data_IF_737459156197
#
_entry.id   IF_737459156197
#
_cell.length_a   1.000
_cell.length_b   1.000
_cell.length_c   1.000
_cell.angle_alpha   90.00
_cell.angle_beta   90.00
_cell.angle_gamma   90.00
#
_symmetry.space_group_name_H-M   'P 1'
#
loop_
_entity.id
_entity.type
_entity.pdbx_description
1 polymer ?
#
# COMPACT_ATOMS: atom_id res chain seq x y z
N UNK A 1 -55.84 12.06 63.64
CA UNK A 1 -54.73 13.16 63.62
C UNK A 1 -53.29 11.99 63.85
N UNK A 2 -52.48 12.22 62.52
CA UNK A 2 -52.14 13.28 61.42
C UNK A 2 -51.56 11.97 60.62
N UNK A 3 -52.01 12.45 59.15
CA UNK A 3 -51.48 11.20 58.15
C UNK A 3 -50.57 12.11 57.31
N UNK A 4 -49.38 11.04 57.44
CA UNK A 4 -47.88 11.68 56.71
C UNK A 4 -48.01 11.01 55.49
N UNK A 5 -47.51 12.07 54.43
CA UNK A 5 -47.75 12.24 53.13
C UNK A 5 -46.48 11.52 52.25
N UNK A 6 -46.66 10.16 51.92
CA UNK A 6 -45.72 9.81 50.69
C UNK A 6 -45.44 10.46 49.92
N UNK A 7 -44.35 10.94 50.03
CA UNK A 7 -43.51 11.33 48.64
C UNK A 7 -42.79 10.74 47.49
N UNK A 8 -43.70 10.74 46.80
CA UNK A 8 -43.44 10.04 45.62
C UNK A 8 -42.22 11.05 44.37
N UNK A 9 -41.04 10.46 44.37
CA UNK A 9 -40.12 11.21 44.05
C UNK A 9 -40.28 10.79 42.22
N UNK A 10 -40.45 11.80 41.75
CA UNK A 10 -40.78 11.76 40.28
C UNK A 10 -39.63 11.81 39.29
N UNK A 11 -39.15 10.59 39.02
CA UNK A 11 -37.90 10.35 38.11
C UNK A 11 -37.74 11.38 36.66
N UNK A 12 -37.28 12.49 36.82
CA UNK A 12 -37.35 13.28 35.30
C UNK A 12 -36.79 12.53 34.90
N UNK A 13 -37.14 11.94 33.37
CA UNK A 13 -36.13 10.79 32.69
C UNK A 13 -35.01 12.41 31.81
N UNK A 14 -34.60 13.24 31.53
CA UNK A 14 -33.81 13.76 30.74
C UNK A 14 -33.64 13.15 29.37
N UNK A 15 -34.21 13.96 28.94
CA UNK A 15 -33.97 13.25 27.00
C UNK A 15 -32.41 13.11 26.54
N UNK A 16 -31.62 12.09 26.68
CA UNK A 16 -30.70 11.64 26.09
C UNK A 16 -30.36 12.84 24.99
N UNK A 17 -29.27 13.89 25.28
CA UNK A 17 -28.78 14.49 23.98
C UNK A 17 -28.27 13.66 22.82
N UNK A 18 -28.80 14.03 21.36
CA UNK A 18 -28.16 13.09 20.57
C UNK A 18 -26.75 13.09 20.92
N UNK A 19 -25.76 11.67 20.87
CA UNK A 19 -24.50 11.54 20.51
C UNK A 19 -24.13 12.38 19.56
N UNK A 20 -22.93 13.49 20.13
CA UNK A 20 -22.12 14.09 19.10
C UNK A 20 -21.49 13.22 17.92
N UNK A 21 -21.84 13.57 16.26
CA UNK A 21 -21.11 13.18 15.21
C UNK A 21 -19.98 12.96 15.84
N UNK A 22 -19.22 12.01 15.83
CA UNK A 22 -17.53 12.22 15.75
C UNK A 22 -17.25 13.22 15.28
N UNK A 23 -16.72 13.82 15.42
CA UNK A 23 -15.65 14.95 14.40
C UNK A 23 -15.05 14.11 13.44
N UNK A 24 -15.62 14.01 12.30
CA UNK A 24 -14.80 13.49 11.09
C UNK A 24 -13.13 14.17 10.79
N UNK A 25 -12.71 13.07 11.33
CA UNK A 25 -11.22 13.61 11.00
C UNK A 25 -10.97 14.29 9.69
N UNK A 26 -9.56 14.74 9.36
CA UNK A 26 -9.26 15.17 8.12
C UNK A 26 -9.39 14.02 6.96
N UNK A 27 -9.91 14.04 5.54
CA UNK A 27 -9.57 13.16 4.37
C UNK A 27 -8.47 13.18 4.44
N UNK A 28 -7.87 11.73 4.66
CA UNK A 28 -7.09 10.47 4.25
C UNK A 28 -6.91 9.65 3.41
N UNK A 29 -5.48 9.38 3.20
CA UNK A 29 -5.17 8.34 2.52
C UNK A 29 -4.09 8.19 3.01
N UNK A 30 -3.73 7.19 4.29
CA UNK A 30 -2.27 7.99 5.13
C UNK A 30 -1.53 6.96 4.96
N UNK A 31 -1.57 5.59 4.11
CA UNK A 31 -0.70 4.65 4.06
C UNK A 31 -0.75 4.10 2.36
N UNK A 32 0.33 3.14 2.11
CA UNK A 32 -0.29 2.04 1.22
C UNK A 32 -0.90 1.72 1.30
N UNK A 33 -1.70 1.17 -0.19
CA UNK A 33 -3.08 0.91 -0.31
C UNK A 33 -4.05 1.56 -0.08
N UNK A 34 -3.86 2.62 0.99
CA UNK A 34 -4.77 3.56 1.00
C UNK A 34 -5.38 2.47 2.75
N UNK A 35 -4.47 2.05 3.86
CA UNK A 35 -4.85 1.35 4.89
C UNK A 35 -5.58 2.77 6.18
N UNK A 36 -6.56 2.60 6.30
CA UNK A 36 -6.51 4.37 7.54
C UNK A 36 -7.41 5.13 6.50
N UNK A 37 -7.85 4.49 5.49
CA UNK A 37 -8.40 6.12 3.94
C UNK A 37 -10.04 6.22 4.99
N UNK A 38 -9.91 8.04 4.76
CA UNK A 38 -11.35 7.79 4.39
C UNK A 38 -12.10 7.60 3.51
N UNK A 39 -13.23 7.44 4.33
CA UNK A 39 -14.54 6.76 2.55
C UNK A 39 -14.43 8.11 1.90
N UNK A 40 -14.32 7.50 0.09
CA UNK A 40 -14.52 7.96 -1.16
C UNK A 40 -15.85 8.44 -1.14
N UNK A 41 -16.34 9.61 -1.88
CA UNK A 41 -17.56 9.84 -2.45
C UNK A 41 -17.17 9.67 -4.06
N UNK A 42 -18.00 8.21 -4.70
CA UNK A 42 -17.64 8.21 -6.15
C UNK A 42 -18.02 8.83 -7.11
N UNK A 43 -18.64 10.26 -7.04
CA UNK A 43 -19.08 10.96 -7.88
C UNK A 43 -17.56 12.17 -8.04
N UNK A 44 -17.15 11.88 -6.90
CA UNK A 44 -15.76 12.83 -6.85
C UNK A 44 -14.83 12.14 -7.96
N UNK A 45 -14.44 10.72 -7.71
CA UNK A 45 -13.88 10.16 -8.44
C UNK A 45 -14.16 10.16 -9.92
N UNK A 46 -13.11 10.92 -11.25
CA UNK A 46 -13.99 10.57 -12.36
C UNK A 46 -14.10 9.68 -13.22
N UNK A 47 -14.58 9.43 -14.17
CA UNK A 47 -15.07 8.32 -14.75
C UNK A 47 -14.00 7.76 -15.73
N UNK A 48 -14.28 8.80 -16.55
CA UNK A 48 -12.65 9.28 -17.72
C UNK A 48 -12.30 10.52 -17.88
N UNK A 49 -10.85 10.29 -18.11
CA UNK A 49 -10.03 11.38 -18.56
C UNK A 49 -9.01 11.29 -19.39
N UNK A 50 -8.24 12.39 -19.96
CA UNK A 50 -7.35 12.58 -20.71
C UNK A 50 -6.18 13.09 -20.55
N UNK A 51 -5.33 12.73 -21.72
CA UNK A 51 -3.88 13.99 -20.69
C UNK A 51 -4.15 15.19 -20.77
N UNK A 52 -5.28 16.08 -21.17
CA UNK A 52 -5.34 17.45 -20.78
C UNK A 52 -6.26 17.61 -19.87
N UNK A 53 -6.72 16.17 -18.89
CA UNK A 53 -7.86 16.63 -17.58
C UNK A 53 -7.31 16.60 -16.79
N UNK A 54 -5.76 16.44 -16.22
CA UNK A 54 -4.85 16.84 -14.88
C UNK A 54 -5.52 18.21 -14.41
N UNK A 55 -6.06 18.60 -13.42
CA UNK A 55 -6.08 19.66 -12.50
C UNK A 55 -4.47 20.66 -12.37
N UNK A 56 -3.80 19.63 -12.22
CA UNK A 56 -2.78 20.04 -11.54
C UNK A 56 -2.05 19.20 -11.94
N UNK A 57 -0.41 19.37 -12.40
CA UNK A 57 0.76 18.16 -12.73
C UNK A 57 1.84 18.78 -12.12
N UNK A 58 2.58 18.18 -10.80
CA UNK A 58 3.57 18.54 -10.16
C UNK A 58 5.06 17.80 -10.79
N UNK A 59 6.00 18.27 -11.34
CA UNK A 59 7.22 17.51 -11.51
C UNK A 59 8.00 17.29 -10.09
N UNK A 60 8.66 16.26 -9.83
CA UNK A 60 9.98 16.04 -8.71
C UNK A 60 11.05 16.38 -8.86
N UNK A 61 11.54 16.76 -8.04
CA UNK A 61 12.95 17.36 -7.72
C UNK A 61 14.00 15.81 -8.49
N UNK A 62 13.63 14.61 -8.41
CA UNK A 62 13.78 13.13 -9.03
C UNK A 62 12.79 12.53 -9.27
N UNK A 63 13.44 11.33 -9.23
CA UNK A 63 12.70 9.72 -9.84
C UNK A 63 12.12 9.01 -8.00
N UNK A 64 10.59 8.84 -8.23
CA UNK A 64 10.28 8.46 -7.17
C UNK A 64 9.27 6.92 -7.18
N UNK A 65 8.85 6.11 -6.61
CA UNK A 65 8.27 4.76 -6.82
C UNK A 65 6.79 4.78 -5.50
N UNK A 66 7.04 5.62 -4.51
CA UNK A 66 5.86 5.19 -3.62
C UNK A 66 5.03 5.85 -4.17
N UNK A 67 3.50 5.34 -3.57
CA UNK A 67 2.33 6.33 -4.09
C UNK A 67 2.45 7.45 -3.26
N UNK A 68 1.85 8.52 -3.17
CA UNK A 68 1.45 9.48 -2.60
C UNK A 68 0.11 9.49 -1.50
N UNK A 69 0.66 9.87 -0.48
CA UNK A 69 0.01 10.31 1.04
C UNK A 69 -0.78 11.00 0.57
N UNK A 70 -2.21 11.47 1.76
CA UNK A 70 -2.95 12.68 1.88
C UNK A 70 -3.66 12.72 3.07
N UNK A 71 -3.66 13.49 3.81
CA UNK A 71 -3.68 13.47 5.05
C UNK A 71 -4.30 15.59 4.99
N UNK A 72 -5.35 15.32 5.21
CA UNK A 72 -6.12 17.19 4.79
C UNK A 72 -6.45 17.82 3.34
N UNK A 73 -6.01 18.86 3.22
CA UNK A 73 -5.75 19.17 1.87
C UNK A 73 -4.54 19.15 1.41
N UNK A 74 -3.56 18.31 2.53
CA UNK A 74 -2.00 17.94 1.81
C UNK A 74 -1.44 16.59 1.15
N UNK A 75 -0.92 16.55 0.14
CA UNK A 75 -0.24 15.29 -0.34
C UNK A 75 1.12 15.10 -0.07
N UNK A 76 1.64 14.39 0.46
CA UNK A 76 3.13 13.69 0.50
C UNK A 76 3.38 12.75 -0.83
N UNK A 77 4.86 12.80 -1.02
CA UNK A 77 5.02 12.02 -1.74
C UNK A 77 6.72 11.93 -1.66
N UNK A 78 7.24 11.22 -1.98
CA UNK A 78 9.26 11.15 -1.90
C UNK A 78 9.68 10.88 -3.40
N UNK A 79 10.83 10.92 -3.39
CA UNK A 79 12.03 10.52 -4.38
C UNK A 79 13.14 10.66 -4.31
N UNK A 80 14.11 10.84 -4.90
CA UNK A 80 15.81 9.91 -4.80
C UNK A 80 16.06 10.62 -6.16
N UNK A 81 17.36 11.73 -5.82
CA UNK A 81 18.38 12.00 -7.19
C UNK A 81 19.74 12.04 -6.28
N UNK A 82 20.50 11.59 -7.85
CA UNK A 82 22.12 11.53 -7.53
C UNK A 82 22.36 9.84 -8.23
N UNK A 83 23.57 9.93 -8.69
CA UNK A 83 24.08 8.64 -9.22
C UNK A 83 23.91 7.53 -8.26
N UNK A 84 24.08 7.58 -6.93
CA UNK A 84 24.23 7.10 -6.03
C UNK A 84 22.85 7.35 -4.70
N UNK A 85 21.95 7.65 -5.67
CA UNK A 85 20.92 8.17 -4.99
C UNK A 85 21.24 8.93 -3.47
N UNK A 86 22.05 9.43 -3.53
CA UNK A 86 22.89 10.22 -2.22
C UNK A 86 22.00 11.33 -1.82
N UNK A 87 20.57 12.11 -2.54
CA UNK A 87 19.72 12.60 -1.94
C UNK A 87 18.57 12.11 -2.07
N UNK A 88 17.74 12.03 -0.74
CA UNK A 88 16.61 12.03 -0.49
C UNK A 88 15.37 13.07 -0.25
N UNK A 89 14.55 13.05 -1.14
CA UNK A 89 13.53 14.12 -1.19
C UNK A 89 11.98 13.98 -0.17
N UNK A 90 11.34 14.54 -0.12
CA UNK A 90 10.54 14.82 0.55
C UNK A 90 9.44 15.49 0.49
N UNK A 91 8.41 16.09 0.13
CA UNK A 91 7.46 17.17 -1.00
C UNK A 91 6.11 17.22 0.00
N UNK A 92 5.72 18.41 0.72
CA UNK A 92 4.84 18.95 0.55
C UNK A 92 3.69 19.50 -0.36
N UNK A 93 2.82 18.87 -0.96
CA UNK A 93 1.65 19.89 -1.93
C UNK A 93 0.41 19.95 -1.86
N UNK A 94 -0.04 21.31 -2.08
CA UNK A 94 -1.25 21.86 -1.52
C UNK A 94 -1.98 20.65 -2.72
N UNK A 95 -3.01 19.71 -2.22
CA UNK A 95 -3.82 19.17 -2.73
C UNK A 95 -4.95 20.19 -4.28
N UNK A 96 -5.54 21.48 -3.51
CA UNK A 96 -6.19 22.03 -4.23
C UNK A 96 -5.47 22.49 -5.30
N UNK A 97 -4.12 23.10 -5.50
CA UNK A 97 -3.18 23.65 -6.74
C UNK A 97 -2.60 23.18 -6.87
N UNK A 98 -1.87 22.18 -6.43
CA UNK A 98 -0.80 21.41 -6.72
C UNK A 98 0.17 22.45 -6.77
N UNK A 99 0.52 23.48 -5.76
CA UNK A 99 1.65 24.44 -5.49
C UNK A 99 2.40 23.58 -4.11
N UNK A 100 3.64 23.31 -4.57
CA UNK A 100 4.54 22.66 -3.41
C UNK A 100 4.43 23.12 -1.89
N UNK A 101 4.11 23.15 -0.96
CA UNK A 101 3.86 23.75 0.16
C UNK A 101 5.65 23.85 0.53
N UNK A 102 6.19 22.66 0.46
CA UNK A 102 7.47 22.76 1.24
C UNK A 102 8.27 21.35 0.37
N UNK A 103 9.39 21.44 0.35
CA UNK A 103 10.38 20.39 0.04
C UNK A 103 11.48 19.93 0.91
N UNK A 104 11.67 19.23 1.40
CA UNK A 104 13.37 18.61 2.06
C UNK A 104 13.89 18.29 1.75
N UNK A 105 15.54 18.31 1.48
CA UNK A 105 16.33 17.55 1.06
C UNK A 105 17.07 16.64 2.40
N UNK A 106 17.41 15.43 2.28
CA UNK A 106 18.52 15.04 3.25
C UNK A 106 19.71 14.34 2.48
N UNK A 107 20.49 13.83 2.77
CA UNK A 107 21.70 12.75 2.19
C UNK A 107 21.49 11.29 2.66
N UNK A 108 21.51 10.43 2.02
CA UNK A 108 21.11 9.24 2.24
C UNK A 108 22.60 8.93 3.18
N UNK A 109 22.05 8.20 4.27
CA UNK A 109 23.19 7.32 4.73
C UNK A 109 23.58 6.12 4.53
N UNK A 110 22.91 5.56 3.56
CA UNK A 110 23.54 4.12 2.55
C UNK A 110 23.27 4.44 1.35
N UNK A 111 23.94 5.26 0.71
CA UNK A 111 24.06 5.41 -0.98
C UNK A 111 24.05 3.90 -1.53
N UNK A 112 23.30 4.11 -2.83
CA UNK A 112 23.02 3.01 -3.58
C UNK A 112 23.18 3.52 -4.79
N UNK A 113 23.81 2.32 -6.00
CA UNK A 113 23.62 2.76 -7.52
C UNK A 113 22.19 2.87 -7.79
N UNK A 114 22.07 4.17 -8.61
CA UNK A 114 20.77 4.42 -9.21
C UNK A 114 20.86 3.98 -10.57
N UNK A 115 19.77 3.02 -10.80
CA UNK A 115 19.89 2.08 -11.67
C UNK A 115 18.15 2.00 -12.31
N UNK A 116 17.82 1.77 -13.63
CA UNK A 116 16.99 1.31 -13.75
C UNK A 116 15.39 0.42 -13.30
N UNK A 117 17.09 -0.86 -13.01
CA UNK A 117 16.47 -1.86 -12.06
C UNK A 117 16.63 -1.70 -10.48
N UNK A 118 16.90 -0.92 -9.94
CA UNK A 118 16.96 -0.75 -8.79
C UNK A 118 16.17 0.01 -8.14
N UNK A 119 15.08 0.00 -7.26
CA UNK A 119 14.07 0.85 -6.36
C UNK A 119 14.76 1.85 -6.46
N UNK A 120 14.04 3.20 -6.46
CA UNK A 120 13.59 4.49 -6.40
C UNK A 120 12.48 5.20 -5.67
N UNK A 121 12.52 5.23 -4.11
CA UNK A 121 12.00 5.75 -3.12
C UNK A 121 10.81 5.36 -3.02
N UNK A 122 10.61 3.74 -3.41
CA UNK A 122 9.24 2.88 -3.48
C UNK A 122 8.72 2.75 -2.21
N UNK A 123 9.22 2.79 -1.20
CA UNK A 123 8.60 2.52 0.24
C UNK A 123 7.42 3.71 -0.11
N UNK A 124 6.29 3.35 0.11
CA UNK A 124 5.17 4.80 0.46
C UNK A 124 5.28 5.16 2.01
N UNK A 125 5.56 6.48 1.88
CA UNK A 125 5.24 6.83 3.45
C UNK A 125 4.07 6.56 4.16
N UNK A 126 4.15 6.90 5.70
CA UNK A 126 2.98 6.76 6.48
C UNK A 126 2.81 8.43 6.88
N UNK A 127 1.37 8.60 7.26
CA UNK A 127 1.13 10.00 7.87
C UNK A 127 -0.11 9.83 8.53
N UNK A 128 0.27 10.44 9.56
CA UNK A 128 -1.64 10.95 10.88
C UNK A 128 -1.09 12.35 11.08
N UNK A 129 -2.46 12.32 11.96
CA UNK A 129 -2.53 13.83 12.67
C UNK A 129 -1.28 14.40 12.74
N UNK A 130 -0.27 13.82 13.10
CA UNK A 130 1.16 14.13 13.90
C UNK A 130 2.33 14.21 12.80
N UNK A 131 2.39 13.63 12.20
CA UNK A 131 3.37 13.76 10.94
C UNK A 131 3.62 12.68 10.19
N UNK A 132 4.30 12.95 8.52
CA UNK A 132 4.47 12.19 7.69
C UNK A 132 5.81 11.59 8.09
N UNK A 133 5.93 10.11 7.81
CA UNK A 133 6.42 9.16 7.98
C UNK A 133 7.52 8.53 7.06
N UNK A 134 8.44 8.92 6.21
CA UNK A 134 9.13 8.61 4.85
C UNK A 134 9.81 7.52 5.63
N UNK A 135 10.16 7.12 4.62
CA UNK A 135 11.01 5.57 4.58
C UNK A 135 12.05 5.04 2.93
N UNK A 136 13.06 5.40 3.68
CA UNK A 136 13.91 5.42 2.02
C UNK A 136 15.06 3.77 2.17
N UNK A 137 14.74 3.47 1.15
CA UNK A 137 15.86 2.42 0.82
C UNK A 137 17.39 1.93 1.48
N UNK A 138 17.86 3.24 1.51
CA UNK A 138 18.96 3.33 2.19
C UNK A 138 18.74 3.28 3.67
N UNK A 139 17.63 2.92 4.24
CA UNK A 139 16.98 2.68 5.87
C UNK A 139 17.09 4.05 6.87
N UNK A 140 16.95 4.92 5.66
CA UNK A 140 16.87 6.53 6.60
C UNK A 140 15.25 6.43 6.70
N UNK A 141 14.89 6.29 7.87
CA UNK A 141 12.98 6.67 8.65
C UNK A 141 13.16 8.46 9.04
N UNK A 142 12.39 8.65 8.80
CA UNK A 142 12.08 10.08 9.24
C UNK A 142 10.53 10.28 10.05
N UNK A 143 10.48 11.67 10.72
CA UNK A 143 9.35 11.74 10.98
C UNK A 143 9.67 13.49 10.40
N UNK A 144 8.51 14.34 9.64
CA UNK A 144 8.61 15.17 9.76
C UNK A 144 7.15 15.93 10.10
N UNK A 145 6.82 16.80 10.42
CA UNK A 145 5.63 17.47 10.86
C UNK A 145 4.86 17.96 9.47
N UNK A 146 3.64 18.25 9.27
CA UNK A 146 2.55 18.46 7.99
C UNK A 146 3.14 19.82 7.78
N UNK A 147 3.89 20.59 8.18
CA UNK A 147 4.91 21.68 7.51
C UNK A 147 6.17 21.64 6.89
N UNK A 148 6.90 20.56 7.40
CA UNK A 148 7.98 20.13 6.59
C UNK A 148 9.41 20.52 7.63
N UNK A 149 8.99 20.49 8.73
CA UNK A 149 10.09 20.41 10.32
C UNK A 149 10.09 19.27 10.62
N UNK A 150 11.77 18.77 10.74
CA UNK A 150 12.06 17.61 11.23
C UNK A 150 11.85 17.17 12.77
N UNK A 151 11.13 16.29 13.08
CA UNK A 151 10.96 16.12 14.46
C UNK A 151 11.73 14.68 14.82
N UNK A 152 12.28 13.90 14.20
CA UNK A 152 13.31 13.07 14.07
C UNK A 152 13.64 12.05 13.03
N UNK A 153 15.35 11.67 13.28
CA UNK A 153 15.56 10.75 12.18
C UNK A 153 16.13 9.53 12.51
N UNK A 154 16.28 8.54 11.70
CA UNK A 154 16.67 7.15 12.76
C UNK A 154 17.26 6.59 10.93
N UNK A 155 18.82 6.07 10.75
CA UNK A 155 19.45 5.07 9.97
C UNK A 155 19.34 3.96 10.59
N UNK A 156 18.29 3.57 10.15
CA UNK A 156 17.88 2.05 10.80
C UNK A 156 19.05 0.79 10.35
N UNK A 157 19.60 1.33 8.85
CA UNK A 157 20.67 0.60 8.50
C UNK A 157 22.01 -0.14 9.93
N UNK A 158 22.35 0.97 10.36
CA UNK A 158 23.20 0.93 11.50
C UNK A 158 22.68 0.47 12.44
N UNK A 159 21.44 0.27 12.69
CA UNK A 159 21.10 -0.61 13.91
C UNK A 159 20.43 -1.98 13.59
N UNK A 160 20.16 -2.31 12.48
CA UNK A 160 19.65 -3.78 12.24
C UNK A 160 20.38 -4.43 10.94
N UNK A 161 21.64 -3.59 10.24
CA UNK A 161 22.26 -4.40 9.14
C UNK A 161 21.43 -3.39 7.96
N UNK A 162 22.03 -3.73 6.70
CA UNK A 162 21.75 -3.09 5.80
C UNK A 162 20.54 -3.80 5.01
N UNK A 163 19.41 -2.93 4.22
CA UNK A 163 18.10 -3.24 3.26
C UNK A 163 18.92 -3.68 2.22
N UNK A 164 19.06 -5.07 1.62
CA UNK A 164 19.84 -5.75 0.53
C UNK A 164 18.70 -6.98 0.05
N UNK A 165 18.14 -6.52 -1.51
CA UNK A 165 17.07 -7.09 -2.05
C UNK A 165 17.45 -6.95 -3.76
N UNK A 166 17.49 -7.58 -4.44
CA UNK A 166 18.13 -7.79 -6.08
C UNK A 166 17.53 -7.00 -6.60
N UNK A 167 16.00 -6.37 -6.33
CA UNK A 167 15.29 -4.98 -6.87
C UNK A 167 15.58 -3.82 -6.18
N UNK A 168 16.15 -3.69 -5.26
CA UNK A 168 16.04 -2.95 -4.21
C UNK A 168 15.23 -3.03 -3.06
N UNK A 169 13.93 -2.25 -2.24
CA UNK A 169 13.32 -1.84 -1.29
C UNK A 169 12.33 -1.38 -1.75
N UNK A 170 10.98 -2.48 -1.47
CA UNK A 170 9.73 -2.39 -2.18
C UNK A 170 8.77 -2.42 -1.14
N UNK A 171 8.75 -2.63 0.49
CA UNK A 171 8.53 -2.50 1.09
C UNK A 171 7.84 -1.55 1.97
N UNK A 172 6.70 -1.07 2.03
CA UNK A 172 6.37 0.19 2.86
C UNK A 172 5.87 0.13 4.12
N UNK A 173 6.34 0.90 5.28
CA UNK A 173 5.55 1.08 6.07
C UNK A 173 4.20 0.22 6.86
N UNK A 174 4.01 -0.39 7.34
CA UNK A 174 2.87 -0.06 8.24
C UNK A 174 2.37 0.84 9.52
N UNK A 175 1.36 0.64 10.32
CA UNK A 175 1.17 1.59 11.35
C UNK A 175 0.08 1.41 11.95
N UNK A 176 0.60 1.61 13.61
CA UNK A 176 -0.62 2.15 14.58
C UNK A 176 -0.89 3.29 14.65
N UNK A 177 -1.12 3.30 16.22
CA UNK A 177 -1.61 5.04 16.65
C UNK A 177 0.13 5.52 16.63
N UNK A 178 0.60 4.59 17.05
CA UNK A 178 1.96 4.90 17.88
C UNK A 178 2.76 4.24 17.46
N UNK A 179 2.97 3.50 16.44
CA UNK A 179 4.52 2.09 16.18
C UNK A 179 4.15 2.31 14.74
N UNK A 180 5.37 2.60 13.89
CA UNK A 180 5.98 1.93 12.54
C UNK A 180 6.06 0.66 12.48
N UNK A 181 5.52 -0.19 11.37
CA UNK A 181 6.27 -1.72 11.31
C UNK A 181 7.03 -1.78 9.89
N UNK A 182 8.13 -1.66 9.86
CA UNK A 182 9.21 -1.88 8.76
C UNK A 182 9.88 -3.43 8.87
N UNK A 183 9.06 -4.27 7.36
CA UNK A 183 9.94 -5.34 7.13
C UNK A 183 10.89 -5.09 6.35
N UNK A 184 12.10 -5.58 6.65
CA UNK A 184 13.31 -5.82 6.15
C UNK A 184 13.44 -7.89 5.73
N UNK A 185 13.07 -7.96 4.94
CA UNK A 185 13.22 -9.15 3.91
C UNK A 185 14.65 -8.91 3.24
N UNK A 186 15.83 -10.35 3.50
CA UNK A 186 17.19 -10.17 3.07
C UNK A 186 17.39 -11.46 2.52
N UNK A 187 17.23 -11.83 1.21
CA UNK A 187 17.54 -13.11 0.83
C UNK A 187 18.99 -13.93 1.16
N UNK A 188 20.07 -13.06 1.05
CA UNK A 188 21.24 -13.38 1.31
C UNK A 188 22.24 -12.87 2.58
N UNK A 189 21.00 -12.52 3.39
CA UNK A 189 21.25 -12.17 5.32
C UNK A 189 20.00 -12.56 6.03
N UNK A 190 20.53 -11.92 7.25
CA UNK A 190 19.06 -11.63 8.30
C UNK A 190 18.01 -11.06 8.10
N UNK A 191 17.01 -11.41 8.19
CA UNK A 191 15.62 -11.33 7.92
C UNK A 191 15.09 -10.40 9.48
N UNK A 192 14.00 -9.47 9.42
CA UNK A 192 13.74 -8.96 10.74
C UNK A 192 12.25 -7.90 10.06
N UNK A 193 11.65 -8.68 11.27
CA UNK A 193 10.18 -7.14 11.44
C UNK A 193 10.54 -6.16 12.69
N UNK A 194 10.31 -4.66 12.06
CA UNK A 194 11.19 -4.14 13.43
C UNK A 194 10.37 -2.94 13.42
N UNK A 195 9.69 -2.51 14.99
CA UNK A 195 8.79 -1.79 15.31
C UNK A 195 9.59 -0.51 15.93
N UNK A 196 9.23 0.57 15.34
CA UNK A 196 9.68 1.75 15.68
C UNK A 196 8.40 2.86 16.40
N UNK A 197 8.90 3.47 17.24
CA UNK A 197 8.24 4.26 17.88
C UNK A 197 8.17 5.62 17.35
N UNK A 198 6.71 5.86 16.58
CA UNK A 198 6.38 7.21 16.09
C UNK A 198 7.15 8.33 16.55
N UNK A 199 7.08 8.89 18.67
CA UNK A 199 7.35 9.58 19.14
C UNK A 199 8.79 10.62 19.15
N UNK A 200 9.69 9.10 19.18
CA UNK A 200 11.43 9.40 18.64
C UNK A 200 11.95 8.65 17.35
N UNK A 201 11.49 7.79 17.47
CA UNK A 201 12.07 7.07 16.07
C UNK A 201 12.52 5.92 16.77
N UNK A 202 12.20 5.75 18.25
CA UNK A 202 12.95 4.10 18.98
C UNK A 202 13.27 3.46 18.29
N UNK A 203 13.71 2.36 18.23
CA UNK A 203 13.39 0.99 18.02
C UNK A 203 12.72 -0.10 19.23
N UNK A 204 11.21 -0.33 19.11
CA UNK A 204 10.61 -1.11 20.07
C UNK A 204 10.85 -2.62 20.74
N UNK A 205 11.00 -3.19 19.53
CA UNK A 205 12.00 -4.59 18.98
C UNK A 205 11.84 -4.71 17.94
N UNK A 206 12.52 -5.86 17.44
CA UNK A 206 13.21 -6.50 15.91
C UNK A 206 12.82 -7.76 16.12
N UNK A 207 12.22 -8.54 15.30
CA UNK A 207 11.72 -10.30 15.04
C UNK A 207 12.04 -10.44 14.25
N UNK A 208 12.96 -11.31 14.81
CA UNK A 208 14.13 -12.28 13.94
C UNK A 208 12.95 -12.96 13.24
N UNK A 209 13.02 -12.82 11.62
CA UNK A 209 12.34 -13.58 11.05
C UNK A 209 13.50 -14.63 9.94
N UNK A 210 14.92 -15.02 10.59
CA UNK A 210 15.84 -16.33 9.81
C UNK A 210 16.47 -15.57 8.83
N UNK A 211 16.91 -16.05 8.18
CA UNK A 211 17.77 -15.64 6.96
C UNK A 211 17.32 -16.21 5.40
N UNK A 212 17.98 -15.88 4.26
CA UNK A 212 17.08 -15.80 2.91
C UNK A 212 15.45 -16.21 2.58
N UNK A 213 15.20 -14.77 3.66
CA UNK A 213 14.03 -14.69 3.04
C UNK A 213 13.92 -13.51 1.85
N UNK A 214 12.72 -13.52 1.19
CA UNK A 214 12.60 -12.27 -0.31
C UNK A 214 11.26 -12.16 0.04
N UNK A 215 11.02 -10.74 -0.05
CA UNK A 215 9.77 -10.27 -0.29
C UNK A 215 10.07 -8.69 -0.53
N UNK A 216 8.91 -7.77 -1.06
CA UNK A 216 8.86 -6.56 -1.79
C UNK A 216 7.29 -6.01 -1.43
N UNK A 217 6.41 -7.09 -0.66
CA UNK A 217 5.40 -6.97 -0.30
C UNK A 217 5.43 -5.67 0.78
N UNK A 218 4.14 -5.13 1.56
CA UNK A 218 4.42 -4.00 2.53
C UNK A 218 3.53 -5.41 3.71
N UNK A 219 3.71 -5.10 4.79
CA UNK A 219 2.61 -5.29 6.25
C UNK A 219 1.56 -4.92 6.14
N UNK A 220 0.81 -5.26 6.55
CA UNK A 220 -0.39 -4.93 6.83
C UNK A 220 -1.33 -5.40 8.51
N UNK A 221 -1.89 -4.17 8.81
CA UNK A 221 -2.40 -4.88 10.09
C UNK A 221 -3.88 -5.69 9.97
N UNK A 222 -4.00 -6.55 10.73
CA UNK A 222 -5.10 -7.36 10.19
C UNK A 222 -6.34 -7.33 11.78
N UNK A 223 -7.22 -6.83 11.91
CA UNK A 223 -7.88 -7.31 13.28
C UNK A 223 -8.46 -8.79 13.64
N UNK A 224 -7.55 -9.36 14.32
CA UNK A 224 -8.27 -10.82 15.38
C UNK A 224 -8.64 -10.85 16.32
N UNK A 225 -9.61 -11.46 16.70
CA UNK A 225 -10.50 -11.20 18.18
C UNK A 225 -10.49 -9.88 18.29
N UNK A 226 -10.61 -8.81 17.58
CA UNK A 226 -10.46 -7.48 18.47
C UNK A 226 -9.07 -7.37 18.81
N UNK A 227 -8.09 -7.86 18.19
CA UNK A 227 -6.07 -7.96 18.49
C UNK A 227 -5.76 -7.02 17.12
N UNK A 228 -4.85 -6.49 16.97
CA UNK A 228 -4.01 -6.14 15.61
C UNK A 228 -3.03 -7.15 15.65
N UNK A 229 -3.12 -7.83 14.62
CA UNK A 229 -1.92 -8.35 13.91
C UNK A 229 -1.56 -7.75 13.21
N UNK A 230 0.06 -7.91 13.19
CA UNK A 230 1.40 -7.16 12.06
C UNK A 230 1.05 -8.65 11.04
N UNK A 231 0.56 -8.34 10.14
CA UNK A 231 0.66 -9.80 8.90
C UNK A 231 1.86 -9.35 8.11
N UNK A 232 2.74 -10.34 7.57
CA UNK A 232 3.68 -10.21 6.05
C UNK A 232 3.51 -11.50 5.36
N UNK A 233 3.69 -10.84 4.32
CA UNK A 233 3.72 -12.09 3.21
C UNK A 233 5.20 -11.99 2.89
N UNK A 234 5.95 -13.17 3.01
CA UNK A 234 7.30 -12.99 2.25
C UNK A 234 7.22 -14.85 1.82
N UNK A 235 8.15 -14.79 1.02
CA UNK A 235 8.72 -16.48 -0.05
C UNK A 235 8.30 -17.37 1.20
N UNK A 236 7.84 -18.01 0.80
CA UNK A 236 7.63 -19.26 1.84
C UNK A 236 6.02 -19.66 2.82
N UNK A 237 6.02 -18.07 3.07
CA UNK A 237 4.69 -18.21 3.94
C UNK A 237 4.21 -17.00 4.40
N UNK A 238 2.83 -16.98 5.20
CA UNK A 238 2.40 -15.83 5.95
C UNK A 238 2.45 -16.00 7.09
N UNK A 239 3.08 -14.92 8.31
CA UNK A 239 2.98 -14.65 9.43
C UNK A 239 2.50 -13.37 10.15
N UNK A 240 2.28 -13.34 11.16
CA UNK A 240 1.46 -13.24 12.05
C UNK A 240 2.19 -12.76 13.67
N UNK A 241 2.25 -11.43 13.74
CA UNK A 241 3.16 -11.20 14.74
C UNK A 241 2.35 -9.89 15.83
N UNK A 242 2.46 -9.68 17.16
CA UNK A 242 1.89 -9.26 18.06
C UNK A 242 2.69 -7.59 17.73
N UNK A 243 1.88 -6.72 17.94
CA UNK A 243 2.48 -5.22 17.62
C UNK A 243 3.54 -5.16 18.70
N UNK A 244 2.91 -5.39 20.02
CA UNK A 244 3.22 -4.65 20.93
C UNK A 244 4.98 -5.50 21.28
N UNK A 245 4.65 -6.77 21.27
CA UNK A 245 6.08 -7.56 21.30
C UNK A 245 7.16 -8.18 20.44
N UNK A 246 6.61 -7.95 19.27
CA UNK A 246 7.02 -8.64 18.08
C UNK A 246 6.93 -10.22 18.00
N UNK A 247 6.31 -11.02 19.10
CA UNK A 247 6.25 -11.96 19.06
C UNK A 247 5.31 -13.13 17.95
N UNK A 248 5.82 -13.91 17.33
CA UNK A 248 5.08 -14.50 16.00
C UNK A 248 3.65 -15.16 17.01
N UNK A 249 2.53 -14.88 16.45
CA UNK A 249 1.88 -15.73 17.10
C UNK A 249 1.12 -17.06 15.95
N UNK A 250 1.31 -17.09 14.65
CA UNK A 250 1.03 -17.75 13.56
C UNK A 250 1.53 -17.64 12.74
N UNK A 251 1.67 -18.93 11.78
CA UNK A 251 2.51 -18.93 10.48
C UNK A 251 1.85 -19.75 9.76
N UNK A 252 1.40 -19.39 8.33
CA UNK A 252 0.63 -20.20 7.44
C UNK A 252 2.06 -20.50 6.66
N UNK A 253 2.26 -22.01 6.57
CA UNK A 253 2.75 -22.41 5.68
C UNK A 253 2.12 -22.90 3.99
N UNK A 254 3.87 -22.81 3.04
CA UNK A 254 3.18 -23.29 1.81
C UNK A 254 2.62 -22.38 0.59
N UNK A 255 2.88 -21.47 1.21
CA UNK A 255 2.76 -20.44 0.05
C UNK A 255 4.09 -19.55 -0.72
N UNK A 256 4.04 -20.16 -1.87
CA UNK A 256 5.13 -19.89 -2.83
C UNK A 256 4.56 -18.85 -4.00
N UNK A 257 5.67 -18.06 -4.28
CA UNK A 257 5.33 -17.29 -5.55
C UNK A 257 4.78 -15.82 -4.63
N UNK A 258 4.90 -15.48 -3.64
CA UNK A 258 4.10 -14.27 -2.51
C UNK A 258 4.84 -13.48 -2.16
N UNK A 259 6.11 -12.87 -2.88
CA UNK A 259 7.27 -11.87 -2.71
C UNK A 259 6.40 -10.51 -3.09
N UNK A 260 5.59 -10.53 -3.83
CA UNK A 260 5.26 -9.05 -4.45
C UNK A 260 4.33 -8.40 -3.95
N UNK A 261 3.07 -9.47 -3.39
CA UNK A 261 2.09 -8.82 -3.46
C UNK A 261 1.65 -8.37 -1.61
N UNK A 262 0.84 -7.26 -0.90
CA UNK A 262 0.63 -7.41 0.33
C UNK A 262 -1.18 -7.69 0.33
N UNK A 263 -0.40 -8.36 1.87
CA UNK A 263 -1.72 -8.90 2.42
C UNK A 263 -3.08 -8.08 2.66
N UNK A 264 -4.01 -8.41 2.09
CA UNK A 264 -5.45 -6.97 2.26
C UNK A 264 -6.52 -7.61 3.02
N UNK A 265 -6.72 -7.30 3.89
CA UNK A 265 -7.71 -7.30 5.22
C UNK A 265 -8.70 -6.74 4.68
N UNK A 266 -10.30 -7.52 4.55
CA UNK A 266 -11.65 -7.68 4.10
C UNK A 266 -12.74 -7.97 5.36
N UNK A 267 -13.99 -7.35 5.14
CA UNK A 267 -14.61 -7.41 5.71
C UNK A 267 -15.87 -8.12 5.27
N UNK A 268 -16.37 -9.03 6.03
CA UNK A 268 -17.69 -9.41 5.38
C UNK A 268 -18.66 -9.25 6.32
N UNK A 269 -20.26 -9.75 5.82
CA UNK A 269 -21.72 -9.37 7.26
C UNK A 269 -21.18 -9.72 8.10
N UNK A 270 -20.34 -10.83 8.59
CA UNK A 270 -20.07 -11.04 9.85
C UNK A 270 -19.15 -10.59 10.58
N UNK A 271 -18.68 -9.37 10.18
CA UNK A 271 -17.66 -8.28 10.58
C UNK A 271 -16.47 -8.98 9.76
N UNK A 272 -16.07 -10.04 9.24
CA UNK A 272 -14.19 -10.45 8.28
C UNK A 272 -13.42 -10.73 9.66
N UNK A 273 -13.39 -10.82 10.55
CA UNK A 273 -12.74 -11.23 11.66
C UNK A 273 -11.55 -11.87 10.89
N UNK A 274 -10.28 -11.58 11.63
CA UNK A 274 -8.93 -12.48 11.01
C UNK A 274 -8.68 -12.87 9.48
N UNK A 275 -9.75 -12.02 8.57
CA UNK A 275 -9.57 -12.66 7.08
C UNK A 275 -8.82 -11.22 6.25
N UNK A 276 -8.18 -11.73 4.97
CA UNK A 276 -7.40 -11.12 4.31
C UNK A 276 -6.80 -12.24 3.23
N UNK A 277 -6.92 -11.31 1.81
CA UNK A 277 -6.31 -12.05 0.96
C UNK A 277 -4.87 -11.61 0.70
N UNK A 278 -4.48 -13.21 -0.39
CA UNK A 278 -3.38 -13.20 -0.45
C UNK A 278 -2.89 -13.42 -2.13
N UNK A 279 -1.93 -13.17 -2.33
CA UNK A 279 -1.08 -12.99 -3.89
C UNK A 279 -0.06 -13.66 -3.89
N UNK A 280 0.09 -14.60 -5.01
CA UNK A 280 1.61 -15.34 -5.71
C UNK A 280 1.85 -15.19 -7.18
N UNK A 281 2.79 -15.00 -7.73
CA UNK A 281 2.98 -14.89 -8.37
C UNK A 281 3.54 -16.06 -9.48
N UNK A 282 3.21 -16.55 -10.92
CA UNK A 282 4.19 -16.78 -10.95
C UNK A 282 5.85 -17.34 -11.49
N UNK A 283 5.91 -15.84 -11.06
CA UNK A 283 7.63 -15.46 -11.53
C UNK A 283 7.64 -14.83 -12.67
N UNK A 284 8.55 -14.56 -13.29
CA UNK A 284 9.10 -14.03 -14.77
C UNK A 284 9.32 -14.48 -15.63
N UNK A 285 10.10 -16.25 -15.80
CA UNK A 285 10.24 -17.57 -16.02
C UNK A 285 9.46 -18.18 -16.08
N UNK A 286 8.62 -18.26 -15.17
CA UNK A 286 7.04 -19.15 -14.83
C UNK A 286 7.68 -20.36 -13.91
N UNK A 287 8.83 -19.73 -13.01
CA UNK A 287 9.65 -20.55 -12.20
C UNK A 287 8.91 -21.09 -10.77
N UNK A 288 7.92 -20.18 -10.38
CA UNK A 288 7.06 -20.56 -9.20
C UNK A 288 5.31 -20.96 -9.55
N UNK A 289 5.58 -21.26 -11.28
CA UNK A 289 3.83 -21.40 -11.21
C UNK A 289 3.37 -22.57 -10.60
N UNK A 290 3.79 -23.93 -10.43
CA UNK A 290 2.44 -25.21 -9.49
C UNK A 290 2.45 -24.63 -7.90
N UNK A 291 3.83 -23.92 -7.50
CA UNK A 291 3.65 -23.24 -6.02
C UNK A 291 2.38 -22.25 -5.95
N UNK A 292 2.36 -21.59 -7.19
CA UNK A 292 1.34 -19.52 -7.28
C UNK A 292 0.17 -20.41 -7.29
N UNK A 293 -0.26 -21.38 -7.98
CA UNK A 293 -1.88 -21.94 -8.37
C UNK A 293 -2.20 -22.74 -6.65
N UNK A 294 -1.62 -23.17 -6.13
CA UNK A 294 -2.03 -23.69 -4.97
C UNK A 294 -2.11 -22.50 -3.73
N UNK A 295 -1.88 -21.01 -3.89
CA UNK A 295 -1.51 -19.89 -2.80
C UNK A 295 -2.25 -18.92 -3.25
N UNK A 296 -2.65 -18.53 -4.10
CA UNK A 296 -3.38 -17.56 -4.69
C UNK A 296 -4.85 -17.88 -3.67
N UNK A 297 -5.65 -16.48 -2.77
CA UNK A 297 -6.69 -16.79 -2.70
C UNK A 297 -6.57 -16.30 -0.78
N UNK A 298 -7.79 -16.22 -0.15
CA UNK A 298 -8.43 -16.18 1.15
C UNK A 298 -7.74 -17.01 2.38
N UNK A 299 -7.38 -16.07 3.02
CA UNK A 299 -6.74 -16.39 4.70
C UNK A 299 -7.71 -15.92 5.74
N UNK A 300 -7.90 -16.87 6.62
CA UNK A 300 -8.89 -16.69 8.06
C UNK A 300 -7.73 -17.21 9.17
N UNK A 301 -7.18 -16.33 10.05
CA UNK A 301 -6.78 -16.31 11.18
C UNK A 301 -8.17 -16.47 12.33
N UNK A 302 -7.97 -17.43 13.27
CA UNK A 302 -8.89 -17.96 14.59
C UNK A 302 -7.94 -17.95 15.77
N UNK A 303 -8.72 -17.59 16.84
CA UNK A 303 -8.26 -18.21 18.07
C UNK A 303 -8.54 -19.55 18.55
N UNK A 304 -7.49 -20.24 19.16
CA UNK A 304 -7.62 -22.13 19.16
C UNK A 304 -6.78 -21.63 20.20
N UNK A 305 -7.52 -22.43 21.48
CA UNK A 305 -7.06 -21.80 22.77
C UNK A 305 -6.48 -20.81 23.30
N UNK A 306 -4.98 -21.25 23.47
CA UNK A 306 -4.04 -19.55 24.31
C UNK A 306 -3.22 -18.97 23.10
N UNK A 307 -3.50 -19.62 21.67
CA UNK A 307 -3.08 -19.49 20.46
C UNK A 307 -3.72 -18.80 18.96
N UNK A 308 -3.22 -18.82 18.07
CA UNK A 308 -3.96 -18.79 16.86
C UNK A 308 -3.53 -19.48 15.95
N UNK A 309 -4.64 -19.70 14.77
CA UNK A 309 -4.57 -20.82 13.73
C UNK A 309 -4.64 -19.95 12.78
N UNK A 310 -4.03 -19.81 11.67
CA UNK A 310 -4.41 -19.50 10.25
C UNK A 310 -4.73 -20.33 9.30
N UNK A 311 -5.58 -20.67 8.31
CA UNK A 311 -6.08 -21.79 7.39
C UNK A 311 -6.21 -20.97 6.15
N UNK A 312 -6.52 -21.92 5.10
CA UNK A 312 -6.68 -20.63 3.64
C UNK A 312 -8.12 -21.47 3.58
N UNK A 313 -9.10 -20.11 4.10
CA UNK A 313 -10.43 -20.73 3.52
C UNK A 313 -11.10 -21.08 2.25
N UNK A 314 -10.75 -20.50 1.33
CA UNK A 314 -10.34 -20.80 -0.58
C UNK A 314 -9.12 -20.81 -0.89
N UNK A 315 -8.89 -21.09 -1.97
CA UNK A 315 -7.66 -21.00 -3.00
C UNK A 315 -8.44 -21.33 -4.51
N UNK A 316 -8.05 -20.74 -5.11
CA UNK A 316 -8.42 -20.73 -7.11
C UNK A 316 -6.84 -21.08 -7.67
N UNK A 317 -6.60 -22.15 -8.41
CA UNK A 317 -5.93 -22.70 -9.75
C UNK A 317 -5.58 -21.90 -10.23
N UNK A 318 -6.34 -21.23 -10.97
CA UNK A 318 -7.00 -20.36 -12.30
C UNK A 318 -6.04 -18.91 -12.35
N UNK A 319 -6.67 -18.61 -10.83
CA UNK A 319 -5.78 -17.15 -10.31
C UNK A 319 -4.62 -17.30 -10.30
N UNK A 320 -4.02 -16.30 -11.00
CA UNK A 320 -2.70 -15.40 -10.96
C UNK A 320 -2.43 -14.08 -11.01
N UNK A 321 -1.57 -13.50 -9.95
CA UNK A 321 -1.18 -12.31 -9.70
C UNK A 321 0.37 -11.36 -10.26
N UNK A 322 0.42 -10.33 -10.66
CA UNK A 322 1.41 -9.30 -10.79
C UNK A 322 2.40 -9.06 -9.63
N UNK A 323 2.10 -7.70 -9.89
CA UNK A 323 2.74 -6.71 -8.81
C UNK A 323 1.59 -6.49 -8.12
N UNK A 324 1.06 -5.66 -8.38
CA UNK A 324 -0.39 -4.55 -7.70
C UNK A 324 -1.22 -5.96 -6.92
N UNK A 325 -1.55 -5.70 -5.46
CA UNK A 325 -2.08 -6.31 -4.80
C UNK A 325 -3.87 -6.51 -5.27
N UNK A 326 -4.19 -7.80 -4.51
CA UNK A 326 -5.70 -7.49 -4.84
C UNK A 326 -6.16 -6.45 -3.98
N UNK A 327 -7.62 -6.87 -4.11
CA UNK A 327 -8.52 -5.63 -3.30
C UNK A 327 -9.52 -6.59 -3.06
N UNK A 328 -10.73 -6.17 -2.19
CA UNK A 328 -12.39 -6.52 -1.97
C UNK A 328 -13.27 -5.50 -2.36
N UNK A 329 -14.11 -5.43 -2.93
CA UNK A 329 -15.28 -4.55 -3.15
C UNK A 329 -16.38 -5.24 -3.07
N UNK A 330 -17.44 -4.79 -2.51
CA UNK A 330 -18.93 -5.33 -2.47
C UNK A 330 -18.81 -6.73 -2.53
N UNK A 331 -17.59 -7.57 -1.48
CA UNK A 331 -17.99 -9.01 -1.61
C UNK A 331 -17.58 -9.69 -2.91
N UNK A 332 -16.81 -8.79 -3.56
CA UNK A 332 -16.03 -9.42 -4.67
C UNK A 332 -14.28 -9.36 -4.38
N UNK A 333 -13.60 -10.68 -4.50
CA UNK A 333 -11.83 -10.24 -4.39
C UNK A 333 -11.56 -9.87 -5.92
N UNK A 334 -10.31 -9.10 -6.12
CA UNK A 334 -10.04 -8.60 -7.69
C UNK A 334 -8.65 -9.24 -7.42
N UNK A 335 -8.02 -9.86 -8.83
CA UNK A 335 -6.01 -9.68 -9.03
C UNK A 335 -6.34 -9.41 -10.24
N UNK A 336 -5.35 -8.90 -10.49
CA UNK A 336 -4.47 -8.50 -12.03
C UNK A 336 -3.43 -8.94 -12.28
N UNK A 337 -3.20 -10.23 -13.30
CA UNK A 337 -1.94 -10.81 -13.10
C UNK A 337 -1.28 -9.98 -14.61
N UNK A 338 -0.16 -10.29 -14.86
CA UNK A 338 0.82 -9.31 -15.83
C UNK A 338 0.47 -9.32 -17.40
N UNK A 339 -0.40 -9.97 -17.61
CA UNK A 339 -1.29 -10.12 -18.87
C UNK A 339 -2.33 -9.11 -18.83
N UNK A 340 -2.68 -8.71 -17.73
CA UNK A 340 -4.27 -7.54 -17.57
C UNK A 340 -5.30 -8.28 -17.59
N UNK A 341 -5.10 -9.51 -17.28
CA UNK A 341 -6.40 -10.39 -17.04
C UNK A 341 -7.09 -10.18 -15.50
N UNK A 342 -8.31 -9.23 -15.85
CA UNK A 342 -8.64 -9.02 -14.37
C UNK A 342 -9.49 -10.75 -13.99
N UNK A 343 -9.37 -11.08 -12.64
CA UNK A 343 -10.00 -12.10 -12.03
C UNK A 343 -10.95 -11.66 -10.96
N UNK A 344 -12.22 -11.98 -11.11
CA UNK A 344 -13.13 -11.74 -10.11
C UNK A 344 -14.06 -12.95 -9.61
N UNK A 345 -13.78 -13.21 -8.32
CA UNK A 345 -14.22 -14.33 -7.15
C UNK A 345 -15.54 -13.42 -6.34
N UNK A 346 -16.13 -14.50 -5.82
CA UNK A 346 -16.87 -14.35 -4.84
C UNK A 346 -15.81 -13.94 -3.88
N UNK A 347 -15.93 -13.39 -2.90
CA UNK A 347 -14.44 -13.28 -1.57
C UNK A 347 -15.16 -14.23 -0.15
N UNK A 348 -16.34 -14.93 -0.32
CA UNK A 348 -16.24 -15.64 1.00
C UNK A 348 -16.13 -16.80 0.20
N UNK A 349 -16.67 -17.42 -0.74
CA UNK A 349 -16.81 -18.71 -1.59
C UNK A 349 -15.43 -19.00 -2.16
N UNK A 350 -14.80 -18.06 -2.77
CA UNK A 350 -13.58 -18.14 -3.87
C UNK A 350 -14.26 -18.74 -5.16
N UNK A 351 -15.46 -18.56 -5.53
CA UNK A 351 -16.06 -18.58 -6.70
C UNK A 351 -15.75 -18.13 -7.80
N UNK A 352 -15.14 -18.67 -9.04
CA UNK A 352 -14.89 -17.48 -10.01
C UNK A 352 -16.10 -16.84 -10.73
N UNK A 353 -15.99 -15.66 -10.56
CA UNK A 353 -17.56 -15.29 -11.60
C UNK A 353 -16.86 -14.96 -13.06
N UNK A 354 -15.87 -14.20 -12.87
CA UNK A 354 -15.11 -14.07 -14.28
C UNK A 354 -13.67 -13.45 -14.63
N UNK A 355 -12.99 -14.23 -15.23
CA UNK A 355 -11.81 -14.13 -15.70
C UNK A 355 -11.87 -12.72 -17.11
N UNK A 356 -11.44 -11.89 -17.12
CA UNK A 356 -11.30 -11.51 -18.58
C UNK A 356 -10.24 -10.45 -18.80
N UNK A 357 -9.94 -10.15 -19.83
CA UNK A 357 -9.02 -9.35 -20.43
C UNK A 357 -8.85 -7.90 -20.57
N UNK A 358 -8.21 -6.93 -19.99
CA UNK A 358 -8.49 -5.01 -19.48
C UNK A 358 -7.45 -4.27 -20.32
N UNK A 359 -7.87 -3.16 -21.05
CA UNK A 359 -6.97 -2.42 -21.85
C UNK A 359 -6.12 -1.61 -20.76
N UNK A 360 -5.85 -2.06 -19.29
CA UNK A 360 -5.02 -1.11 -18.79
C UNK A 360 -3.87 -2.13 -18.61
N UNK A 361 -3.64 -3.47 -19.27
CA UNK A 361 -3.11 -4.43 -18.92
C UNK A 361 -1.94 -4.49 -17.89
N UNK A 362 -0.92 -4.98 -18.11
CA UNK A 362 0.02 -4.98 -16.72
C UNK A 362 -0.10 -3.67 -15.82
N UNK A 363 -1.15 -4.09 -14.73
CA UNK A 363 -0.92 -2.98 -13.40
C UNK A 363 0.11 -2.97 -12.33
N UNK A 364 1.08 -2.12 -12.10
CA UNK A 364 2.13 -2.02 -10.88
C UNK A 364 1.05 -1.43 -10.17
N UNK A 365 1.23 -0.22 -10.32
CA UNK A 365 0.28 0.29 -9.61
C UNK A 365 -1.46 -0.71 -8.74
N UNK A 366 -1.50 -0.85 -7.75
CA UNK A 366 -2.91 -1.57 -6.78
C UNK A 366 -4.10 -0.72 -7.27
N UNK A 367 -4.87 -1.44 -8.01
CA UNK A 367 -6.23 -1.31 -7.92
C UNK A 367 -6.82 -0.54 -6.99
N UNK A 368 -8.22 0.79 -7.62
CA UNK A 368 -8.99 0.97 -6.35
C UNK A 368 -10.70 0.93 -6.97
N UNK A 369 -11.23 0.70 -5.82
CA UNK A 369 -12.39 0.65 -6.15
C UNK A 369 -13.26 1.48 -4.89
N UNK A 370 -14.50 1.84 -5.90
CA UNK A 370 -15.17 3.02 -5.46
C UNK A 370 -16.96 3.36 -5.65
N UNK A 371 -17.90 3.23 -4.79
CA UNK A 371 -19.57 2.72 -5.31
C UNK A 371 -19.42 2.11 -6.41
N UNK A 372 -19.57 1.56 -7.50
CA UNK A 372 -19.83 0.92 -8.44
C UNK A 372 -18.83 0.29 -9.62
N UNK A 373 -17.69 1.01 -9.39
CA UNK A 373 -16.62 0.85 -10.51
C UNK A 373 -15.37 0.97 -9.56
N UNK A 374 -14.29 0.08 -10.89
CA UNK A 374 -13.63 -0.93 -10.08
C UNK A 374 -12.20 -0.18 -11.34
N UNK A 375 -11.02 0.21 -10.88
CA UNK A 375 -9.87 1.48 -11.53
C UNK A 375 -8.87 0.53 -11.45
N UNK A 376 -8.53 -0.12 -13.00
CA UNK A 376 -7.49 -0.75 -12.89
C UNK A 376 -5.89 0.08 -13.51
N UNK A 377 -4.85 0.18 -12.88
CA UNK A 377 -4.16 1.59 -13.30
C UNK A 377 -3.26 0.90 -14.14
N UNK A 378 -3.11 0.96 -15.63
CA UNK A 378 -1.84 -0.34 -16.28
C UNK A 378 -0.65 0.71 -15.48
N UNK A 379 0.26 -0.28 -16.08
CA UNK A 379 2.07 0.27 -16.02
C UNK A 379 2.28 1.69 -16.97
N UNK A 380 1.75 1.36 -18.05
CA UNK A 380 2.09 2.49 -19.30
C UNK A 380 0.92 3.72 -19.55
N UNK A 381 -0.11 3.88 -18.46
CA UNK A 381 -0.69 5.22 -18.15
C UNK A 381 -2.20 4.72 -18.88
N UNK A 382 -2.58 3.30 -19.48
CA UNK A 382 -4.22 3.28 -19.64
C UNK A 382 -4.52 2.81 -18.56
N UNK A 383 -5.83 3.48 -17.82
CA UNK A 383 -6.21 3.52 -17.11
C UNK A 383 -7.84 2.69 -17.15
N UNK A 384 -8.15 1.14 -16.90
CA UNK A 384 -9.49 0.82 -17.28
C UNK A 384 -10.37 0.53 -16.15
N UNK A 385 -11.37 1.19 -16.71
CA UNK A 385 -12.70 1.54 -15.38
C UNK A 385 -13.86 0.58 -15.81
N UNK A 386 -13.81 -0.22 -14.73
CA UNK A 386 -14.77 -1.59 -14.87
C UNK A 386 -15.70 -1.55 -13.87
N UNK A 387 -17.24 -2.17 -14.20
CA UNK A 387 -18.35 -1.89 -13.21
C UNK A 387 -17.88 -3.08 -12.21
N UNK A 388 -18.33 -2.95 -10.78
CA UNK A 388 -17.76 -3.57 -9.80
C UNK A 388 -18.89 -4.20 -9.45
N UNK A 389 -18.94 -5.46 -10.24
CA UNK A 389 -20.47 -6.45 -10.32
C UNK A 389 -20.10 -8.22 -11.08
N UNK A 390 -20.53 -9.09 -11.02
CA UNK A 390 -21.02 -10.04 -11.09
C UNK A 390 -20.72 -10.63 -12.68
N UNK A 391 -20.45 -10.00 -13.06
CA UNK A 391 -20.01 -9.83 -14.49
C UNK A 391 -19.04 -8.69 -15.38
N UNK A 392 -18.19 -9.19 -16.22
CA UNK A 392 -17.20 -7.91 -16.87
C UNK A 392 -17.81 -6.73 -17.68
N UNK A 393 -17.80 -6.01 -16.99
CA UNK A 393 -18.43 -4.55 -17.84
C UNK A 393 -17.19 -3.18 -18.26
N UNK A 394 -16.40 -3.08 -19.37
CA UNK A 394 -15.54 -1.83 -19.62
C UNK A 394 -16.46 -0.30 -19.39
N UNK A 395 -16.51 0.22 -18.07
CA UNK A 395 -17.22 1.45 -18.57
C UNK A 395 -16.70 2.73 -19.43
N UNK A 396 -14.99 2.92 -18.96
CA UNK A 396 -13.87 3.83 -19.66
C UNK A 396 -12.64 3.02 -19.75
N UNK A 397 -11.92 3.47 -20.63
CA UNK A 397 -10.95 3.92 -21.00
C UNK A 397 -10.21 5.49 -20.91
N UNK A 398 -9.27 5.24 -19.94
CA UNK A 398 -8.57 6.44 -19.85
C UNK A 398 -6.68 6.59 -19.80
N UNK A 399 -6.10 8.11 -19.96
CA UNK A 399 -4.83 7.72 -19.91
C UNK A 399 -4.17 9.27 -19.64
N UNK A 400 -3.50 9.21 -18.85
CA UNK A 400 -2.91 10.35 -18.02
C UNK A 400 -1.79 11.21 -18.78
N UNK A 401 -1.44 10.08 -19.67
CA UNK A 401 -0.07 11.17 -20.81
C UNK A 401 -0.64 10.65 -21.88
N UNK A 402 0.42 11.85 -23.34
CA UNK A 402 -0.06 11.49 -24.51
C UNK A 402 1.00 10.00 -24.99
N UNK A 403 0.83 9.27 -25.51
CA UNK A 403 1.45 8.15 -26.50
C UNK A 403 2.53 8.79 -26.82
N UNK A 404 3.72 8.12 -26.26
CA UNK A 404 4.76 8.25 -26.92
C UNK A 404 5.78 9.48 -26.09
N UNK A 405 5.16 10.28 -24.67
CA UNK A 405 5.84 11.11 -24.19
C UNK A 405 6.90 10.27 -23.33
N UNK A 406 8.00 11.25 -22.75
CA UNK A 406 8.79 10.64 -22.57
C UNK A 406 9.04 11.36 -20.94
N UNK A 407 9.75 11.07 -19.66
CA UNK A 407 10.09 11.56 -18.73
C UNK A 407 11.43 11.07 -18.16
N UNK A 408 12.62 12.42 -17.62
CA UNK A 408 14.02 11.97 -17.37
C UNK A 408 13.64 11.13 -16.48
N UNK A 409 14.69 9.93 -16.20
CA UNK A 409 14.73 8.83 -15.30
C UNK A 409 15.62 9.16 -14.23
N UNK A 410 15.91 10.61 -14.33
CA UNK A 410 17.35 11.28 -13.49
C UNK A 410 18.72 11.10 -14.06
N UNK A 411 20.12 11.22 -12.65
CA UNK A 411 21.12 10.81 -13.21
C UNK A 411 21.68 9.65 -12.51
N UNK A 412 21.48 8.50 -13.82
CA UNK A 412 21.41 7.16 -13.46
C UNK A 412 23.03 6.75 -13.50
N UNK A 413 23.05 5.66 -12.85
CA UNK A 413 24.57 5.04 -12.84
C UNK A 413 24.61 4.40 -14.19
N UNK A 414 25.49 3.35 -14.54
CA UNK A 414 25.98 3.21 -15.57
C UNK A 414 25.71 1.78 -15.24
N UNK A 415 24.81 0.87 -15.79
CA UNK A 415 24.42 -0.59 -15.92
C UNK A 415 25.00 -1.57 -16.33
N UNK A 416 26.31 -2.05 -15.60
CA UNK A 416 27.43 -2.63 -15.81
C UNK A 416 26.96 -4.71 -16.33
N UNK A 417 25.92 -4.87 -15.47
CA UNK A 417 25.32 -6.18 -15.89
C UNK A 417 24.39 -6.48 -16.83
N UNK A 418 25.25 -7.30 -17.86
CA UNK A 418 24.03 -7.32 -19.01
C UNK A 418 22.76 -8.17 -19.50
N UNK A 419 22.81 -9.03 -18.12
CA UNK A 419 21.21 -9.31 -18.55
C UNK A 419 20.27 -7.94 -17.73
N UNK A 420 20.86 -7.36 -16.24
CA UNK A 420 19.98 -6.13 -16.42
C UNK A 420 19.77 -5.54 -17.53
N UNK A 421 21.05 -4.73 -17.97
CA UNK A 421 20.71 -3.87 -19.36
C UNK A 421 20.03 -4.38 -20.63
N UNK A 422 20.01 -5.46 -20.52
CA UNK A 422 18.34 -6.33 -21.74
C UNK A 422 17.19 -6.25 -21.36
N UNK A 423 16.98 -6.04 -19.66
CA UNK A 423 15.74 -6.04 -19.06
C UNK A 423 15.34 -4.49 -18.68
N UNK A 424 16.70 -3.27 -18.70
CA UNK A 424 16.71 -1.80 -18.58
C UNK A 424 15.07 -1.05 -19.59
N UNK A 425 15.08 -1.93 -20.76
CA UNK A 425 13.76 -1.17 -21.74
C UNK A 425 12.27 -1.43 -20.93
N UNK A 426 12.28 -2.23 -20.25
CA UNK A 426 11.00 -2.59 -19.34
C UNK A 426 10.77 -1.20 -18.47
N UNK A 427 11.72 -0.83 -18.15
CA UNK A 427 11.69 0.11 -17.14
C UNK A 427 11.71 1.95 -17.46
N UNK A 428 12.22 1.66 -18.68
CA UNK A 428 12.87 3.17 -19.34
C UNK A 428 11.54 3.96 -19.69
N UNK A 429 10.44 3.59 -20.32
CA UNK A 429 9.50 4.83 -20.51
C UNK A 429 8.70 5.13 -19.46
N UNK A 430 7.53 6.01 -19.11
CA UNK A 430 7.01 6.90 -18.27
C UNK A 430 5.80 5.33 -17.50
N UNK A 431 6.27 5.21 -16.34
CA UNK A 431 5.79 4.44 -15.56
C UNK A 431 4.44 4.45 -14.51
N UNK A 432 3.27 4.24 -14.44
CA UNK A 432 2.91 4.68 -12.88
C UNK A 432 3.09 3.74 -11.96
N UNK A 433 3.27 4.42 -10.97
CA UNK A 433 3.42 3.56 -9.80
C UNK A 433 2.59 3.18 -8.54
N UNK A 434 1.98 4.37 -8.82
CA UNK A 434 1.18 4.85 -7.31
C UNK A 434 -0.05 5.93 -7.69
N UNK A 435 -1.29 5.14 -6.72
CA UNK A 435 -2.45 6.25 -6.86
C UNK A 435 -2.60 6.38 -5.40
N UNK A 436 -3.48 7.56 -4.71
CA UNK A 436 -4.19 7.85 -3.40
C UNK A 436 -5.82 8.33 -4.07
N UNK A 437 -6.91 8.55 -3.54
CA UNK A 437 -7.53 9.19 -3.04
C UNK A 437 -7.99 10.22 -2.32
N UNK A 438 -9.14 10.85 -2.61
CA UNK A 438 -9.66 11.97 -1.42
C UNK A 438 -11.25 11.87 -1.68
N UNK A 439 -11.95 12.95 -1.22
CA UNK A 439 -13.35 13.08 -1.65
C UNK A 439 -13.26 14.08 -2.25
N UNK A 440 -12.01 14.56 -3.09
CA UNK A 440 -12.11 15.83 -4.01
C UNK A 440 -11.42 15.23 -5.41
N UNK A 441 -11.23 13.69 -5.78
CA UNK A 441 -10.25 13.21 -7.05
C UNK A 441 -9.32 11.96 -6.47
N UNK A 442 -8.37 11.78 -7.12
CA UNK A 442 -7.42 10.88 -7.56
C UNK A 442 -6.23 11.64 -7.91
N UNK A 443 -5.25 10.94 -7.40
CA UNK A 443 -3.89 11.68 -7.52
C UNK A 443 -2.98 10.30 -8.23
N UNK A 444 -2.45 10.63 -9.30
CA UNK A 444 -2.10 9.25 -9.49
C UNK A 444 -0.21 10.10 -10.12
N UNK A 445 0.50 8.36 -9.52
CA UNK A 445 2.06 8.72 -9.80
C UNK A 445 2.58 8.17 -10.70
N UNK A 446 3.72 8.71 -11.36
CA UNK A 446 4.85 8.44 -12.24
C UNK A 446 5.91 8.18 -11.60
N UNK A 447 7.22 8.32 -12.34
CA UNK A 447 8.84 8.19 -12.09
C UNK A 447 8.63 9.79 -11.47
N UNK A 448 8.66 10.77 -12.14
CA UNK A 448 8.82 11.66 -12.75
C UNK A 448 7.89 13.00 -12.40
N UNK A 449 6.65 12.96 -11.93
CA UNK A 449 5.33 13.12 -12.15
C UNK A 449 4.39 12.93 -10.63
N UNK A 450 3.86 13.68 -10.37
CA UNK A 450 2.29 13.58 -9.83
C UNK A 450 1.35 14.29 -9.89
N UNK A 451 0.26 13.76 -10.70
CA UNK A 451 -0.91 14.16 -11.54
C UNK A 451 -2.34 14.23 -10.54
N UNK A 452 -2.91 15.44 -10.39
CA UNK A 452 -4.19 15.68 -9.48
C UNK A 452 -5.25 15.56 -11.00
N UNK A 453 -6.27 14.38 -10.96
CA UNK A 453 -7.56 14.39 -11.23
C UNK A 453 -8.54 14.57 -10.72
N UNK A 454 -9.51 15.47 -11.15
CA UNK A 454 -10.74 15.68 -10.04
C UNK A 454 -11.90 15.41 -11.21
N UNK A 455 -13.33 15.44 -10.74
CA UNK A 455 -14.58 15.39 -11.06
C UNK A 455 -14.89 17.05 -11.94
N UNK A 456 -15.38 17.14 -13.05
CA UNK A 456 -15.69 18.40 -13.63
C UNK A 456 -16.72 18.96 -12.57
#
# INVERSE_FOLDING_TARGET
MFAAPLLIAALSFAPAEPANAAETGPAAWPAFLGQGATALDPDAIPLKWTPESPQWTVDLPGHGQSSPVVWGDRAFVTAVSGREKEALHVLGVDLNSGNKLWHRTTGSTDPVENTLYVSRAAPTPCVDGDAVYPFFESGDLYALDHDGEFLWHVSLWKKVGRFQNEFGLGSSPCQTADTLFILKDDPDGPSALIAVRKADGGILWTADRGENRKSWASPAIVPVNGQPHVVVSSGGGVQGYDPATGKELWTLGEVGGNTAVTPVPYFTEDGGDGRFLIGASPGRGGEDVDAARISNGAVRVTAEGDGFKAEKIWTDEDLTVSWASPIVHDGRAYWVNRQGVLFCLNAETGEQLYASRTPAGSCWATPLAVGDRLYLFGKDGVTATVAAGDEYKLLAESRVWEEGATEANGDLAPETDPQRAGASAMFSGITQYGVAADPGGLLIRTGAKLYRLSAE
#
